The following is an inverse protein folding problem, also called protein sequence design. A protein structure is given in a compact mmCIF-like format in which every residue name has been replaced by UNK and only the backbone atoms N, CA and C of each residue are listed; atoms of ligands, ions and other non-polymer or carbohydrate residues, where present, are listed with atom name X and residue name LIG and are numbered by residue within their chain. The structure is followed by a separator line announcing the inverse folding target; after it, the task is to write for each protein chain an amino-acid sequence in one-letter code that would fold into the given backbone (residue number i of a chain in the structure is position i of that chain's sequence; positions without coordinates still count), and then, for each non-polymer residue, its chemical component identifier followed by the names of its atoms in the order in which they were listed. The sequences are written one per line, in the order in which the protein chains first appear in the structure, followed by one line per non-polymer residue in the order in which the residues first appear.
data_IF_488754080461
#
_entry.id   IF_488754080461
#
_cell.length_a   1.000
_cell.length_b   1.000
_cell.length_c   1.000
_cell.angle_alpha   90.00
_cell.angle_beta   90.00
_cell.angle_gamma   90.00
#
_symmetry.space_group_name_H-M   'P 1'
#
loop_
_entity.id
_entity.type
_entity.pdbx_description
1 polymer ?
#
# COMPACT_ATOMS: atom_id res chain seq x y z
N UNK A 1 -2.46 5.72 2.12
CA UNK A 1 -2.74 4.65 1.60
C UNK A 1 -3.99 5.19 0.62
N UNK A 2 -4.56 4.18 -0.37
CA UNK A 2 -5.08 4.50 -1.48
C UNK A 2 -6.45 2.99 -1.52
N UNK A 3 -7.51 3.02 -2.03
CA UNK A 3 -8.17 2.34 -2.10
C UNK A 3 -9.31 2.68 -3.18
N UNK A 4 -10.44 1.40 -3.43
CA UNK A 4 -11.49 1.66 -4.20
C UNK A 4 -11.99 3.39 -3.80
N UNK A 5 -12.91 3.82 -4.33
CA UNK A 5 -13.06 5.18 -4.20
C UNK A 5 -14.10 5.47 -2.93
N UNK A 6 -15.40 4.50 -3.54
CA UNK A 6 -16.42 4.55 -1.86
C UNK A 6 -15.82 3.97 -0.85
N UNK A 7 -14.22 3.29 -0.73
CA UNK A 7 -14.01 3.52 0.90
C UNK A 7 -13.19 4.56 0.83
N UNK A 8 -13.16 5.86 0.31
CA UNK A 8 -12.25 6.43 1.15
C UNK A 8 -13.09 7.34 2.65
N UNK A 9 -14.39 7.64 2.60
CA UNK A 9 -14.93 8.25 3.25
C UNK A 9 -14.40 7.19 4.76
N UNK A 10 -14.97 5.74 4.62
CA UNK A 10 -14.77 4.66 6.08
C UNK A 10 -12.73 4.94 6.44
N UNK A 11 -12.14 5.24 5.46
CA UNK A 11 -10.35 5.23 5.93
C UNK A 11 -9.97 6.79 6.69
N UNK A 12 -11.08 7.55 6.26
CA UNK A 12 -10.69 8.75 6.81
C UNK A 12 -11.33 9.14 7.87
N UNK A 13 -12.56 8.63 8.36
CA UNK A 13 -13.03 7.98 9.55
C UNK A 13 -12.19 7.22 10.70
N UNK A 14 -11.77 6.39 10.09
CA UNK A 14 -10.51 5.30 10.71
C UNK A 14 -9.20 6.21 11.33
N UNK A 15 -9.36 7.12 10.67
CA UNK A 15 -7.99 8.31 11.19
C UNK A 15 -6.90 7.91 9.83
N UNK A 16 -6.99 7.04 8.95
CA UNK A 16 -6.49 6.84 7.53
C UNK A 16 -6.24 8.45 6.67
N UNK A 17 -5.15 8.47 5.83
CA UNK A 17 -4.97 9.44 5.38
C UNK A 17 -5.30 8.46 3.64
N UNK A 18 -5.96 9.00 3.16
CA UNK A 18 -6.79 8.21 1.82
C UNK A 18 -6.19 9.33 0.79
N UNK A 19 -5.20 9.09 -0.33
CA UNK A 19 -4.83 9.84 -1.56
C UNK A 19 -5.02 8.64 -2.85
N UNK A 20 -6.00 10.03 -4.04
CA UNK A 20 -6.04 9.39 -4.95
C UNK A 20 -4.73 9.36 -5.81
N UNK A 21 -4.32 8.00 -5.58
CA UNK A 21 -2.95 7.43 -6.23
C UNK A 21 -3.47 6.04 -6.68
N UNK A 22 -2.71 5.64 -8.32
CA UNK A 22 -2.86 3.97 -8.91
C UNK A 22 -2.31 3.26 -7.91
N UNK A 23 -1.14 3.29 -7.25
CA UNK A 23 -0.44 2.69 -6.04
C UNK A 23 0.25 3.20 -4.90
N UNK A 24 0.16 3.05 -3.73
CA UNK A 24 0.29 3.68 -2.71
C UNK A 24 0.99 1.93 -1.49
N UNK A 25 2.55 2.47 -1.22
CA UNK A 25 3.41 2.02 -0.73
C UNK A 25 3.18 2.08 0.84
N UNK A 26 2.66 1.86 1.89
CA UNK A 26 3.37 2.28 3.82
C UNK A 26 3.84 0.96 4.27
N UNK A 27 4.70 1.51 4.65
CA UNK A 27 5.31 0.21 5.99
C UNK A 27 4.90 -1.62 5.23
N UNK A 28 5.74 -1.74 3.82
CA UNK A 28 5.14 -2.90 3.11
C UNK A 28 3.55 -3.32 2.92
N UNK A 29 2.84 -2.23 3.25
CA UNK A 29 1.75 -2.77 2.67
C UNK A 29 1.25 -1.96 1.41
N UNK A 30 0.97 -2.33 0.48
CA UNK A 30 0.56 -1.89 -0.93
C UNK A 30 -0.86 -2.20 -1.32
N UNK A 31 -1.63 -0.62 -1.39
CA UNK A 31 -2.40 -0.77 -2.02
C UNK A 31 -2.91 -0.04 -3.48
N UNK A 32 -4.02 -0.13 -3.90
CA UNK A 32 -4.70 0.47 -4.94
C UNK A 32 -5.61 0.64 -5.10
N UNK A 33 -6.46 1.71 -6.86
CA UNK A 33 -7.86 2.33 -6.57
C UNK A 33 -8.74 0.94 -6.94
N UNK A 34 -8.55 0.13 -8.24
CA UNK A 34 -9.30 -0.07 -9.15
C UNK A 34 -8.17 -1.38 -10.30
N UNK A 35 -9.09 -1.71 -11.27
CA UNK A 35 -8.57 -3.03 -11.76
C UNK A 35 -7.97 -2.37 -12.90
N UNK A 36 -7.80 -0.74 -13.66
CA UNK A 36 -7.26 -0.55 -14.66
C UNK A 36 -5.43 0.07 -13.68
N UNK A 37 -5.45 -0.11 -12.52
CA UNK A 37 -4.43 -0.15 -11.66
C UNK A 37 -3.60 -1.79 -11.18
N UNK A 38 -3.91 -2.76 -11.85
CA UNK A 38 -3.28 -4.43 -11.58
C UNK A 38 -2.01 -3.92 -11.80
N UNK A 39 -1.82 -3.44 -12.89
CA UNK A 39 -0.10 -3.43 -13.87
C UNK A 39 0.55 -3.05 -12.51
N UNK A 40 0.70 -1.55 -11.93
CA UNK A 40 1.41 -0.93 -11.17
C UNK A 40 1.15 -1.69 -9.88
N UNK A 41 0.40 -2.20 -9.48
CA UNK A 41 0.06 -2.94 -8.43
C UNK A 41 0.56 -4.28 -7.98
N UNK A 42 1.05 -4.40 -9.39
CA UNK A 42 1.81 -6.11 -9.45
C UNK A 42 3.15 -5.50 -8.92
N UNK A 43 3.61 -4.89 -9.97
CA UNK A 43 5.47 -4.56 -10.29
C UNK A 43 5.35 -3.83 -8.56
N UNK A 44 4.57 -2.98 -8.04
CA UNK A 44 5.06 -2.63 -6.24
C UNK A 44 5.08 -3.87 -5.38
N UNK A 45 4.19 -4.97 -5.62
CA UNK A 45 4.18 -6.21 -4.78
C UNK A 45 5.41 -6.91 -5.15
N UNK A 46 5.89 -7.13 -6.32
CA UNK A 46 6.97 -7.81 -6.39
C UNK A 46 8.33 -7.29 -5.64
N UNK A 47 8.39 -5.55 -6.08
CA UNK A 47 9.32 -5.06 -5.60
C UNK A 47 9.27 -5.17 -4.02
N UNK A 48 7.85 -4.96 -3.37
CA UNK A 48 8.19 -4.94 -1.95
C UNK A 48 8.46 -6.29 -0.98
N UNK A 49 7.92 -7.60 -2.39
CA UNK A 49 8.53 -8.77 -1.67
C UNK A 49 10.09 -9.06 -1.46
N UNK A 50 10.71 -8.37 -2.75
CA UNK A 50 11.80 -8.56 -3.09
C UNK A 50 12.65 -8.12 -2.38
N UNK A 51 12.38 -6.57 -1.60
CA UNK A 51 13.39 -6.01 -0.93
C UNK A 51 12.94 -6.75 0.32
N UNK A 52 12.01 -7.34 0.85
CA UNK A 52 11.66 -8.00 2.23
C UNK A 52 11.87 -6.77 3.21
N UNK A 53 10.78 -7.44 4.06
CA UNK A 53 10.66 -6.47 5.41
C UNK A 53 12.27 -6.63 6.49
N UNK A 54 12.83 -5.31 6.41
CA UNK A 54 13.55 -5.26 7.70
C UNK A 54 13.32 -5.13 8.88
N UNK A 55 11.75 -5.32 8.81
CA UNK A 55 11.46 -4.78 10.39
C UNK A 55 11.63 -6.65 11.53
N UNK A 56 12.51 -7.09 11.23
CA UNK A 56 13.18 -8.64 12.23
C UNK A 56 14.75 -8.22 12.07
N UNK A 57 15.40 -7.43 11.66
CA UNK A 57 17.00 -7.63 11.33
C UNK A 57 17.69 -6.50 12.51
N UNK A 58 16.90 -5.77 13.04
CA UNK A 58 17.45 -4.30 14.27
C UNK A 58 17.05 -4.69 15.17
N UNK A 59 16.95 -6.16 15.59
CA UNK A 59 16.51 -6.86 17.25
C UNK A 59 17.86 -7.79 17.59
N UNK A 60 19.14 -7.41 17.04
CA UNK A 60 19.96 -8.28 18.14
C UNK A 60 21.54 -7.43 17.96
N UNK A 61 21.44 -6.26 18.83
CA UNK A 61 23.31 -5.77 18.76
C UNK A 61 22.87 -5.08 20.10
#
# INVERSE_FOLDING_TARGET
MTSYPSLRTDIMNAGGIWVDEEVQVDDGLVTSRRPADIPAFCAAMVDEIAAGHRAGQMATA
#
